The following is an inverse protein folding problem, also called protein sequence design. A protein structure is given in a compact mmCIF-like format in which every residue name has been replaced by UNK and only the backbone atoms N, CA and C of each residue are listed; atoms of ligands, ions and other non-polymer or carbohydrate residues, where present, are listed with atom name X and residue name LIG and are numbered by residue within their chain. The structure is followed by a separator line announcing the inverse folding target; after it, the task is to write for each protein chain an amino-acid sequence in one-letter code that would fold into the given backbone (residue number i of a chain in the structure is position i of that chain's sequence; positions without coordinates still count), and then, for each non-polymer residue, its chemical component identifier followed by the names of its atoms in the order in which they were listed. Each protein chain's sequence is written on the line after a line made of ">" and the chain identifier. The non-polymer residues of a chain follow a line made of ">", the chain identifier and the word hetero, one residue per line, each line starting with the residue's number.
data_IF_341418699507
#
_entry.id   IF_341418699507
#
_cell.length_a   1.000
_cell.length_b   1.000
_cell.length_c   1.000
_cell.angle_alpha   90.00
_cell.angle_beta   90.00
_cell.angle_gamma   90.00
#
_symmetry.space_group_name_H-M   'P 1'
#
loop_
_entity.id
_entity.type
_entity.pdbx_description
1 polymer ?
#
# COMPACT_ATOMS: atom_id res chain seq x y z
N UNK A 1 -11.46 10.93 -12.83
CA UNK A 1 -10.13 11.09 -12.27
C UNK A 1 -9.47 9.91 -11.98
N UNK A 2 -7.89 10.48 -12.47
CA UNK A 2 -7.26 9.04 -12.28
C UNK A 2 -7.18 8.29 -10.95
N UNK A 3 -6.64 6.83 -10.67
CA UNK A 3 -6.43 6.42 -9.52
C UNK A 3 -5.59 6.58 -8.81
N UNK A 4 -5.43 7.07 -7.57
CA UNK A 4 -3.91 7.28 -6.30
C UNK A 4 -3.36 5.74 -6.48
N UNK A 5 -2.02 6.24 -6.61
CA UNK A 5 -1.54 5.06 -6.35
C UNK A 5 -0.72 4.53 -5.38
N UNK A 6 -0.77 3.89 -4.59
CA UNK A 6 -0.34 3.78 -3.29
C UNK A 6 0.12 2.39 -3.55
N UNK A 7 1.72 2.82 -2.63
CA UNK A 7 3.35 2.15 -3.19
C UNK A 7 3.46 1.67 -1.88
N UNK A 8 4.19 -0.09 -1.94
CA UNK A 8 4.14 -0.34 -0.71
C UNK A 8 5.30 -1.56 -0.50
N UNK A 9 6.63 -0.56 0.01
CA UNK A 9 7.87 -1.14 0.21
C UNK A 9 8.37 -2.92 0.36
N UNK A 10 9.12 -3.08 0.13
CA UNK A 10 9.60 -4.33 0.62
C UNK A 10 10.08 -4.25 2.08
N UNK A 11 10.65 -5.85 2.54
CA UNK A 11 11.49 -5.36 3.68
C UNK A 11 12.81 -4.65 3.76
N UNK A 12 13.47 -3.97 4.90
CA UNK A 12 14.23 -2.96 4.64
C UNK A 12 14.52 -2.14 3.70
N UNK A 13 13.22 -1.81 3.02
CA UNK A 13 12.81 -0.89 1.95
C UNK A 13 12.07 0.75 2.86
N UNK A 14 12.16 2.03 2.38
CA UNK A 14 11.40 3.17 2.88
C UNK A 14 10.81 3.50 1.60
N UNK A 15 9.78 4.69 1.78
CA UNK A 15 9.13 5.18 0.79
C UNK A 15 10.26 5.89 -0.49
N UNK A 16 11.54 5.97 -0.11
CA UNK A 16 11.97 6.66 -0.57
C UNK A 16 12.83 6.13 -2.14
N UNK A 17 12.55 4.62 -1.99
CA UNK A 17 12.58 3.97 -3.26
C UNK A 17 12.20 4.17 -4.39
N UNK A 18 10.65 4.61 -4.08
CA UNK A 18 9.64 5.04 -5.30
C UNK A 18 10.27 6.51 -5.56
N UNK A 19 10.88 7.47 -4.91
CA UNK A 19 10.80 8.90 -5.70
C UNK A 19 10.95 9.09 -6.73
N UNK A 20 11.76 8.52 -7.82
CA UNK A 20 11.57 8.54 -9.12
C UNK A 20 10.17 8.27 -10.24
N UNK A 21 9.99 6.97 -9.64
CA UNK A 21 8.74 6.65 -9.81
C UNK A 21 7.65 7.58 -9.77
N UNK A 22 7.48 8.09 -8.44
CA UNK A 22 6.77 8.66 -8.09
C UNK A 22 6.39 10.00 -8.82
N UNK A 23 7.71 10.50 -9.17
CA UNK A 23 8.26 12.32 -9.38
C UNK A 23 7.69 11.88 -11.22
N UNK A 24 7.89 10.72 -11.46
CA UNK A 24 7.15 10.33 -13.21
C UNK A 24 5.76 10.45 -13.03
N UNK A 25 4.99 9.90 -12.50
CA UNK A 25 3.91 9.91 -12.36
C UNK A 25 3.16 11.14 -11.70
N UNK A 26 3.92 12.23 -10.83
CA UNK A 26 3.31 13.32 -10.74
C UNK A 26 3.18 14.60 -11.89
N UNK A 27 4.30 14.09 -13.11
CA UNK A 27 4.13 15.13 -13.65
C UNK A 27 3.04 15.01 -14.87
N UNK A 28 2.87 13.68 -14.92
CA UNK A 28 1.59 13.31 -15.74
C UNK A 28 0.07 13.38 -14.34
N UNK A 29 0.17 14.16 -13.92
CA UNK A 29 -1.17 14.49 -12.64
C UNK A 29 -1.74 13.17 -12.26
N UNK A 30 -0.97 12.38 -11.35
CA UNK A 30 -1.19 10.89 -11.06
C UNK A 30 -0.76 11.03 -9.72
N UNK A 31 -1.73 11.09 -9.14
CA UNK A 31 -1.29 11.24 -7.05
C UNK A 31 -0.79 9.90 -6.90
N UNK A 32 0.44 10.09 -6.05
CA UNK A 32 1.47 9.13 -5.22
C UNK A 32 0.98 9.20 -4.43
N UNK A 33 1.06 7.86 -3.28
CA UNK A 33 1.08 7.60 -1.38
C UNK A 33 1.75 6.12 -1.36
N UNK A 34 2.37 5.97 -0.02
CA UNK A 34 3.15 5.21 -0.13
C UNK A 34 3.04 4.98 1.79
N UNK A 35 3.32 3.46 1.97
CA UNK A 35 3.15 3.01 2.65
C UNK A 35 5.15 2.80 3.38
N UNK A 36 4.47 2.67 5.50
CA UNK A 36 5.75 3.04 5.79
C UNK A 36 5.71 1.52 6.74
N UNK A 37 6.91 0.42 6.40
CA UNK A 37 6.65 -0.66 6.77
C UNK A 37 6.99 -0.43 8.54
N UNK A 38 6.50 -1.04 9.35
CA UNK A 38 7.01 -0.53 11.14
C UNK A 38 7.79 -1.14 11.60
N UNK A 39 8.62 -2.48 10.76
CA UNK A 39 9.82 -3.36 10.96
C UNK A 39 11.15 -2.51 10.63
N UNK A 40 10.96 -1.75 9.13
CA UNK A 40 11.98 -1.38 8.68
C UNK A 40 12.44 -0.16 9.31
N UNK A 41 13.83 -0.26 9.39
CA UNK A 41 14.61 0.72 10.78
C UNK A 41 14.58 0.84 11.76
N UNK A 42 13.83 0.38 12.18
CA UNK A 42 13.51 -0.39 13.83
C UNK A 42 14.69 -1.20 14.09
N UNK A 43 15.30 -0.64 15.41
CA UNK A 43 16.47 -1.31 15.85
C UNK A 43 15.80 -2.28 17.08
N UNK A 44 16.91 -3.24 17.97
CA UNK A 44 16.55 -3.69 19.15
C UNK A 44 15.84 -3.15 20.48
N UNK A 45 15.72 -3.37 21.14
CA UNK A 45 14.50 -4.17 21.61
C UNK A 45 13.16 -4.62 20.42
N UNK A 46 12.74 -3.44 19.84
CA UNK A 46 11.66 -3.03 19.21
C UNK A 46 10.68 -4.25 18.49
N UNK A 47 11.69 -4.96 17.57
CA UNK A 47 11.18 -5.93 16.38
C UNK A 47 9.68 -6.20 16.43
N UNK A 48 9.47 -5.39 15.54
CA UNK A 48 7.94 -5.61 15.02
C UNK A 48 8.03 -6.92 14.35
N UNK A 49 6.54 -7.41 14.34
CA UNK A 49 6.12 -8.82 14.16
C UNK A 49 5.65 -8.72 12.20
N UNK A 50 5.26 -9.17 11.29
CA UNK A 50 4.65 -8.96 10.03
C UNK A 50 3.45 -8.64 10.34
N UNK A 51 2.66 -9.06 11.36
CA UNK A 51 1.60 -8.17 11.75
C UNK A 51 1.59 -6.70 12.10
N UNK A 52 2.66 -6.27 12.58
CA UNK A 52 2.88 -4.78 13.09
C UNK A 52 2.98 -4.25 11.42
N UNK A 53 3.63 -4.82 10.23
CA UNK A 53 4.01 -4.43 9.28
C UNK A 53 2.48 -4.28 8.34
N UNK A 54 1.80 -5.37 8.69
CA UNK A 54 -0.05 -5.67 8.07
C UNK A 54 -0.66 -4.52 8.25
N UNK A 55 -0.85 -4.44 9.39
CA UNK A 55 -1.27 -3.18 10.39
C UNK A 55 -1.20 -1.71 10.19
N UNK A 56 0.14 -1.69 9.95
CA UNK A 56 1.23 -0.27 9.40
C UNK A 56 0.29 0.31 8.02
N UNK A 57 0.86 -0.91 6.95
CA UNK A 57 0.00 -0.71 5.44
C UNK A 57 -1.19 -0.14 5.78
N UNK A 58 -2.08 -0.68 6.43
CA UNK A 58 -3.71 -0.49 6.57
C UNK A 58 -3.82 0.83 7.24
N UNK A 59 -2.92 1.02 8.22
CA UNK A 59 -3.15 2.29 8.64
C UNK A 59 -3.02 3.39 7.74
N UNK A 60 -2.14 3.05 7.22
CA UNK A 60 -2.01 4.21 5.92
C UNK A 60 -2.46 4.52 4.64
N UNK A 61 -3.35 3.16 4.40
CA UNK A 61 -3.95 3.03 3.07
C UNK A 61 -5.57 3.67 3.38
N UNK A 62 -5.73 2.99 4.90
CA UNK A 62 -7.39 3.31 5.18
C UNK A 62 -7.68 4.41 5.09
N UNK A 63 -7.10 6.03 5.62
CA UNK A 63 -7.46 7.10 5.31
C UNK A 63 -7.73 7.69 3.84
N UNK A 64 -7.10 6.82 2.66
CA UNK A 64 -6.79 7.08 1.46
C UNK A 64 -8.15 6.64 0.71
N UNK A 65 -7.89 5.39 1.28
CA UNK A 65 -10.04 4.85 0.53
C UNK A 65 -11.11 5.45 1.15
N UNK A 66 -10.76 6.30 2.69
CA UNK A 66 -11.90 6.80 2.86
C UNK A 66 -12.18 8.07 2.38
N UNK A 67 -11.68 8.96 1.95
CA UNK A 67 -11.56 10.11 1.33
C UNK A 67 -12.26 9.78 0.24
N UNK A 68 -12.60 8.52 -0.75
CA UNK A 68 -13.24 8.14 -1.55
C UNK A 68 -12.27 7.68 -2.69
N UNK A 69 -10.81 7.95 -2.69
CA UNK A 69 -10.56 7.56 -3.93
C UNK A 69 -9.91 6.39 -4.30
N UNK A 70 -10.14 6.17 -5.46
CA UNK A 70 -9.94 4.91 -6.16
C UNK A 70 -8.59 4.43 -6.41
N UNK A 71 -7.70 3.39 -6.28
CA UNK A 71 -6.35 2.74 -5.46
C UNK A 71 -6.15 2.03 -6.07
N UNK A 72 -4.94 2.35 -6.83
CA UNK A 72 -3.84 0.94 -6.98
C UNK A 72 -2.82 0.71 -6.45
N UNK A 73 -2.87 -0.83 -6.49
CA UNK A 73 -1.86 -1.11 -4.65
C UNK A 73 -0.49 -1.40 -5.93
N UNK A 74 0.38 -0.91 -5.53
CA UNK A 74 1.88 -0.99 -6.43
C UNK A 74 3.04 -1.81 -5.19
N UNK A 75 3.30 -3.17 -5.01
CA UNK A 75 3.66 -4.78 -4.22
C UNK A 75 4.86 -4.48 -4.47
N UNK A 76 6.03 -4.26 -4.31
CA UNK A 76 7.59 -4.61 -4.20
C UNK A 76 7.98 -6.20 -2.87
N UNK A 77 8.50 -6.75 -3.60
CA UNK A 77 9.19 -7.97 -2.84
C UNK A 77 8.29 -8.45 -1.59
N UNK A 78 8.63 -8.34 -0.53
CA UNK A 78 7.79 -8.61 0.83
C UNK A 78 6.11 -8.23 0.71
N UNK A 79 6.38 -6.67 0.02
CA UNK A 79 5.21 -6.52 0.17
C UNK A 79 3.42 -7.13 -0.89
N UNK A 80 4.03 -7.83 -1.35
CA UNK A 80 3.20 -9.05 -1.90
C UNK A 80 2.19 -9.76 -0.94
N UNK A 81 2.81 -10.50 -0.23
CA UNK A 81 1.89 -11.08 0.89
C UNK A 81 1.75 -9.86 2.05
N UNK A 82 2.47 -8.90 2.27
CA UNK A 82 1.99 -7.74 3.29
C UNK A 82 0.70 -7.16 2.87
N UNK A 83 0.69 -6.64 1.48
CA UNK A 83 0.05 -5.46 1.27
C UNK A 83 -1.40 -6.62 1.14
N UNK A 84 -1.00 -7.69 0.50
CA UNK A 84 -2.15 -8.41 -0.29
C UNK A 84 -2.80 -9.06 1.28
N UNK A 85 -2.47 -8.81 2.28
CA UNK A 85 -2.94 -9.14 3.68
C UNK A 85 -3.84 -8.10 4.14
N UNK A 86 -2.74 -6.69 4.11
CA UNK A 86 -3.41 -5.43 4.39
C UNK A 86 -5.03 -5.03 3.57
N UNK A 87 -5.18 -4.78 2.34
CA UNK A 87 -6.03 -4.80 1.69
C UNK A 87 -7.48 -5.45 2.05
N UNK A 88 -7.76 -6.43 2.77
CA UNK A 88 -8.99 -7.55 3.26
C UNK A 88 -10.25 -5.93 3.79
N UNK A 89 -11.19 -6.58 2.95
CA UNK A 89 -12.41 -5.38 3.65
C UNK A 89 -12.17 -4.36 2.68
N UNK A 90 -10.85 -3.43 2.19
CA UNK A 90 -10.65 -2.22 1.86
C UNK A 90 -10.82 -1.90 0.24
N UNK A 91 -11.02 -3.44 -0.48
CA UNK A 91 -11.38 -3.43 -1.62
C UNK A 91 -12.58 -2.58 -2.07
N UNK A 92 -12.42 -2.01 -3.75
CA UNK A 92 -13.45 -1.22 -3.76
C UNK A 92 -15.38 -2.15 -4.05
N UNK A 93 -15.09 -3.20 -4.55
CA UNK A 93 -15.89 -3.98 -4.25
C UNK A 93 -17.04 -4.06 -3.03
N UNK A 94 -15.90 -4.60 -1.91
CA UNK A 94 -16.61 -4.73 -0.63
C UNK A 94 -17.03 -3.21 0.29
N UNK A 95 -16.13 -2.34 -0.12
CA UNK A 95 -16.82 -1.03 0.06
C UNK A 95 -18.28 -0.50 -0.21
N UNK A 96 -18.15 -0.75 -1.72
CA UNK A 96 -19.42 -0.77 -1.88
C UNK A 96 -20.49 -1.41 -1.95
N UNK A 97 -20.33 -2.77 -1.30
CA UNK A 97 -21.77 -3.76 -0.42
C UNK A 97 -22.13 -3.18 1.11
N UNK A 98 -21.36 -1.51 1.57
CA UNK A 98 -21.43 -0.88 2.67
C UNK A 98 -21.75 0.50 2.07
N UNK A 99 -22.09 0.58 0.81
CA UNK A 99 -22.00 2.08 0.85
C UNK A 99 -21.22 3.09 0.73
N UNK A 100 -19.93 2.51 0.98
CA UNK A 100 -18.81 3.23 0.43
C UNK A 100 -18.24 3.90 -0.27
N UNK A 101 -17.82 4.86 -0.69
CA UNK A 101 -16.93 5.68 -1.99
C UNK A 101 -15.36 4.80 -1.47
N UNK A 102 -14.63 5.22 -3.29
CA UNK A 102 -13.46 4.65 -2.85
C UNK A 102 -13.38 3.31 -2.15
N UNK A 103 -11.73 2.93 -2.74
CA UNK A 103 -11.40 1.10 -2.37
C UNK A 103 -10.40 0.94 -3.39
N UNK A 104 -9.79 -0.24 -2.95
CA UNK A 104 -8.60 -0.71 -4.42
C UNK A 104 -9.35 -1.37 -5.14
N UNK A 105 -8.62 -0.56 -6.36
CA UNK A 105 -9.52 -1.21 -7.80
C UNK A 105 -8.48 -2.07 -8.59
N UNK A 106 -7.48 -2.13 -7.92
CA UNK A 106 -6.60 -3.21 -8.31
C UNK A 106 -5.19 -3.24 -7.61
N UNK A 107 -4.52 -4.03 -8.38
CA UNK A 107 -3.03 -4.83 -7.84
C UNK A 107 -1.67 -4.91 -8.52
N UNK A 108 -0.95 -4.46 -8.19
CA UNK A 108 0.64 -4.58 -9.42
C UNK A 108 1.39 -4.89 -8.62
N UNK A 109 1.82 -6.37 -8.91
CA UNK A 109 2.80 -7.01 -8.48
C UNK A 109 4.37 -6.96 -9.00
N UNK A 110 5.23 -6.02 -8.49
CA UNK A 110 6.37 -6.03 -8.93
C UNK A 110 7.67 -6.78 -8.30
N UNK A 111 8.25 -7.82 -8.81
CA UNK A 111 9.37 -8.76 -8.01
C UNK A 111 8.89 -9.56 -6.85
N UNK A 112 7.63 -9.66 -6.64
CA UNK A 112 7.05 -9.53 -4.97
C UNK A 112 6.78 -11.00 -4.72
N UNK A 113 6.93 -11.56 -3.50
CA UNK A 113 6.25 -12.62 -2.88
C UNK A 113 5.15 -12.78 -2.98
N UNK A 114 4.21 -13.92 -2.98
CA UNK A 114 2.64 -14.21 -3.43
C UNK A 114 3.02 -15.58 -2.30
N UNK A 115 2.13 -15.56 -1.54
CA UNK A 115 1.57 -16.44 -0.43
C UNK A 115 0.53 -17.44 -1.15
N UNK A 116 0.00 -18.78 -1.21
CA UNK A 116 -0.86 -19.39 -1.22
C UNK A 116 -1.44 -19.59 -0.18
#
# INVERSE_FOLDING_TARGET
>A
MAPTIFFVPGLWEGPSVFGNVSSLLSKDGIKSEFATLRSTGTTSPGNPSMHDDINGIRADLEPIVSRGDDVVLVLHSAAGFLGSAAVEGLVAKHRRERRENGGVIGIVFITAGVLD
#
